data_IF_934971758173
#
_entry.id   IF_934971758173
#
_cell.length_a   1.000
_cell.length_b   1.000
_cell.length_c   1.000
_cell.angle_alpha   90.00
_cell.angle_beta   90.00
_cell.angle_gamma   90.00
#
_symmetry.space_group_name_H-M   'P 1'
#
loop_
_entity.id
_entity.type
_entity.pdbx_description
1 polymer ?
#
# COMPACT_ATOMS: atom_id res chain seq x y z
N UNK A 1 23.19 39.94 48.04
CA UNK A 1 23.51 41.20 48.91
C UNK A 1 23.58 42.25 48.24
N UNK A 2 22.13 42.88 48.72
CA UNK A 2 21.88 44.74 48.52
C UNK A 2 21.92 45.01 47.38
N UNK A 3 21.41 46.39 46.91
CA UNK A 3 20.30 46.39 46.97
C UNK A 3 20.54 48.38 46.25
N UNK A 4 19.26 48.61 45.35
CA UNK A 4 19.00 49.54 45.54
C UNK A 4 19.62 50.70 44.53
N UNK A 5 19.37 51.80 44.12
CA UNK A 5 17.71 52.90 43.37
C UNK A 5 18.05 53.35 42.33
N UNK A 6 16.66 53.72 41.96
CA UNK A 6 16.10 54.88 41.30
C UNK A 6 16.25 56.44 41.75
N UNK A 7 15.73 57.55 40.86
CA UNK A 7 14.83 58.15 40.95
C UNK A 7 14.29 58.57 39.56
N UNK A 8 13.15 58.96 38.42
CA UNK A 8 11.85 59.66 39.03
C UNK A 8 12.34 60.90 37.98
N UNK A 9 11.25 61.79 37.44
CA UNK A 9 10.38 62.13 37.43
C UNK A 9 9.95 63.09 36.00
N UNK A 10 9.08 62.50 35.08
CA UNK A 10 8.07 63.36 34.08
C UNK A 10 7.61 64.70 33.90
N UNK A 11 7.26 64.50 32.57
CA UNK A 11 5.80 65.71 32.22
C UNK A 11 4.89 65.34 31.65
N UNK A 12 4.17 65.66 31.68
CA UNK A 12 2.42 65.61 30.76
C UNK A 12 2.25 66.28 29.86
N UNK A 13 1.54 66.45 28.57
CA UNK A 13 0.16 67.40 28.32
C UNK A 13 -0.04 66.85 26.96
N UNK A 14 -1.23 65.96 26.34
CA UNK A 14 -2.78 66.25 26.53
C UNK A 14 -3.06 67.65 25.15
N UNK A 15 -3.96 67.32 24.20
CA UNK A 15 -4.93 67.22 24.35
C UNK A 15 -5.32 67.20 23.06
N UNK A 16 -7.07 66.48 22.58
CA UNK A 16 -8.23 67.20 21.35
C UNK A 16 -7.74 66.69 20.18
N UNK A 17 -9.15 65.52 20.11
CA UNK A 17 -10.11 65.04 19.51
C UNK A 17 -11.07 66.26 18.20
N UNK A 18 -11.60 65.90 17.81
CA UNK A 18 -12.87 66.17 16.71
C UNK A 18 -12.63 67.27 15.78
N UNK A 19 -13.00 66.32 14.58
CA UNK A 19 -13.95 66.74 13.44
C UNK A 19 -14.57 66.24 12.18
N UNK A 20 -15.37 65.58 11.61
CA UNK A 20 -16.31 64.94 11.17
C UNK A 20 -15.96 65.35 9.25
N UNK A 21 -15.86 64.23 8.45
CA UNK A 21 -16.97 64.30 7.49
C UNK A 21 -16.53 64.60 6.12
N UNK A 22 -15.61 63.90 5.08
CA UNK A 22 -16.09 64.24 3.64
C UNK A 22 -15.93 62.95 2.34
N UNK A 23 -16.64 62.14 2.07
CA UNK A 23 -16.95 61.39 1.44
C UNK A 23 -16.49 61.03 0.18
N UNK A 24 -15.76 59.99 -0.21
CA UNK A 24 -16.04 59.51 -1.88
C UNK A 24 -15.45 58.27 -2.35
N UNK A 25 -16.31 57.49 -2.20
CA UNK A 25 -15.75 56.07 -2.62
C UNK A 25 -14.98 55.45 -3.94
N UNK A 26 -14.14 54.59 -4.18
CA UNK A 26 -13.90 53.87 -5.52
C UNK A 26 -12.60 52.73 -5.36
N UNK A 27 -12.30 51.26 -5.57
CA UNK A 27 -12.26 50.47 -4.45
C UNK A 27 -11.01 49.86 -4.36
N UNK A 28 -11.06 48.88 -3.26
CA UNK A 28 -9.66 48.09 -3.12
C UNK A 28 -9.06 47.29 -3.61
N UNK A 29 -7.84 47.18 -4.33
CA UNK A 29 -7.50 45.59 -4.49
C UNK A 29 -7.39 44.77 -3.67
N UNK A 30 -8.04 43.76 -3.86
CA UNK A 30 -8.27 42.60 -2.95
C UNK A 30 -6.86 41.90 -2.79
N UNK A 31 -5.98 42.24 -1.66
CA UNK A 31 -4.78 41.48 -1.38
C UNK A 31 -5.21 39.58 -1.12
N UNK A 32 -5.40 38.75 -1.99
CA UNK A 32 -6.14 37.70 -0.94
C UNK A 32 -5.64 36.90 -0.28
N UNK A 33 -5.82 36.80 0.89
CA UNK A 33 -5.54 36.42 2.12
C UNK A 33 -5.65 34.56 1.52
N UNK A 34 -4.51 34.07 1.87
CA UNK A 34 -3.87 32.43 1.28
C UNK A 34 -4.70 31.82 2.55
N UNK A 35 -6.08 31.35 2.63
CA UNK A 35 -7.02 30.41 2.54
C UNK A 35 -5.85 29.02 2.75
N UNK A 36 -5.33 28.89 4.21
CA UNK A 36 -4.99 27.81 4.49
C UNK A 36 -6.32 26.46 4.04
N UNK A 37 -6.18 25.71 3.30
CA UNK A 37 -7.11 24.40 3.44
C UNK A 37 -7.01 24.03 4.70
N UNK A 38 -7.51 23.90 5.37
CA UNK A 38 -8.05 23.35 6.83
C UNK A 38 -8.94 22.08 5.63
N UNK A 39 -7.88 21.55 5.23
CA UNK A 39 -8.93 20.04 5.09
C UNK A 39 -9.39 20.24 6.04
N UNK A 40 -10.72 19.80 6.44
CA UNK A 40 -11.48 19.28 7.63
C UNK A 40 -10.72 18.30 7.94
N UNK A 41 -10.07 18.09 9.28
CA UNK A 41 -10.07 16.80 9.64
C UNK A 41 -11.58 16.57 9.70
N UNK A 42 -12.13 15.48 8.96
CA UNK A 42 -13.23 14.84 9.23
C UNK A 42 -12.42 14.45 10.40
N UNK A 43 -13.46 14.04 11.64
CA UNK A 43 -12.30 13.34 12.65
C UNK A 43 -13.13 11.62 12.15
N UNK A 44 -11.64 10.98 11.63
CA UNK A 44 -11.89 10.08 11.25
C UNK A 44 -12.54 8.86 11.86
N UNK A 45 -13.64 8.38 11.66
CA UNK A 45 -14.31 7.94 12.48
C UNK A 45 -13.62 6.45 12.35
N UNK A 46 -12.51 6.27 11.76
CA UNK A 46 -11.47 4.96 11.47
C UNK A 46 -10.59 4.78 13.04
N UNK A 47 -11.02 3.03 13.89
CA UNK A 47 -10.92 3.06 15.25
C UNK A 47 -9.87 2.11 14.62
N UNK A 48 -9.59 1.18 13.94
CA UNK A 48 -8.55 0.26 13.73
C UNK A 48 -8.80 0.13 12.29
N UNK A 49 -6.70 -0.49 12.10
CA UNK A 49 -6.21 -0.37 10.91
C UNK A 49 -5.45 -2.00 11.05
N UNK A 50 -5.90 -3.06 10.51
CA UNK A 50 -4.93 -4.55 10.57
C UNK A 50 -3.82 -4.48 9.41
N UNK A 51 -2.90 -4.85 10.08
CA UNK A 51 -1.66 -4.66 9.06
C UNK A 51 -1.05 -6.35 9.34
N UNK A 52 -1.54 -6.80 7.92
CA UNK A 52 -1.59 -7.82 7.23
C UNK A 52 0.40 -8.20 6.67
N UNK A 53 0.22 -9.10 7.16
CA UNK A 53 1.47 -10.04 6.17
C UNK A 53 0.77 -10.79 5.54
N UNK A 54 1.28 -11.20 4.04
CA UNK A 54 0.90 -12.04 2.59
C UNK A 54 1.42 -13.70 2.97
N UNK A 55 2.43 -13.90 2.70
CA UNK A 55 2.80 -15.08 2.69
C UNK A 55 2.79 -15.88 4.31
N UNK A 56 2.55 -17.13 4.15
CA UNK A 56 2.19 -17.54 5.36
C UNK A 56 1.71 -17.22 6.75
N UNK A 57 1.18 -16.09 6.16
CA UNK A 57 0.04 -15.36 7.03
C UNK A 57 -1.62 -15.96 6.49
N UNK A 58 -1.35 -14.97 5.33
CA UNK A 58 -2.78 -15.32 4.50
C UNK A 58 -2.87 -16.00 3.42
N UNK A 59 -2.00 -16.19 2.49
CA UNK A 59 -1.73 -16.99 1.92
C UNK A 59 -0.69 -18.28 2.00
N UNK A 60 -0.90 -19.13 1.65
CA UNK A 60 0.37 -20.64 1.60
C UNK A 60 0.92 -20.43 0.36
N UNK A 61 2.37 -20.16 0.13
CA UNK A 61 3.12 -20.32 -1.17
C UNK A 61 4.34 -20.16 -1.10
N UNK A 62 5.40 -19.88 -0.10
CA UNK A 62 6.48 -20.17 0.21
C UNK A 62 7.02 -21.32 0.44
N UNK A 63 6.06 -21.43 1.47
CA UNK A 63 6.10 -22.98 2.47
C UNK A 63 5.68 -24.09 1.19
N UNK A 64 4.75 -23.69 0.51
CA UNK A 64 4.96 -24.58 -1.13
C UNK A 64 6.32 -24.89 -1.50
N UNK A 65 6.65 -23.79 -1.92
CA UNK A 65 7.90 -23.74 -2.90
C UNK A 65 8.94 -24.72 -2.62
N UNK A 66 9.22 -25.02 -0.91
CA UNK A 66 10.67 -25.15 -0.08
C UNK A 66 9.61 -26.70 0.52
N UNK A 67 8.33 -26.94 -0.37
CA UNK A 67 8.13 -28.36 0.70
C UNK A 67 8.04 -28.25 2.17
N UNK A 68 8.22 -27.47 2.96
CA UNK A 68 8.26 -27.11 4.73
C UNK A 68 6.55 -27.28 4.77
N UNK A 69 5.67 -27.09 4.09
CA UNK A 69 4.73 -27.30 4.11
C UNK A 69 4.43 -28.96 4.22
N UNK A 70 4.49 -29.80 3.76
CA UNK A 70 4.28 -30.57 3.42
C UNK A 70 5.03 -31.69 4.23
N UNK A 71 6.16 -30.98 5.06
CA UNK A 71 6.76 -31.62 5.81
C UNK A 71 5.85 -31.46 7.79
N UNK A 72 5.29 -30.29 7.62
CA UNK A 72 4.94 -29.57 9.08
C UNK A 72 3.33 -30.45 9.34
N UNK A 73 2.42 -30.55 8.27
CA UNK A 73 1.25 -30.94 7.97
C UNK A 73 0.95 -32.84 7.61
N UNK A 74 2.02 -33.32 7.05
CA UNK A 74 2.07 -34.54 6.64
C UNK A 74 1.53 -34.97 5.29
N UNK A 75 1.31 -33.77 4.39
CA UNK A 75 1.06 -33.78 2.16
C UNK A 75 1.82 -34.63 1.82
N UNK A 76 2.06 -34.81 0.66
CA UNK A 76 2.50 -35.65 0.34
C UNK A 76 3.54 -34.44 -1.07
N UNK A 77 4.88 -34.28 -0.81
CA UNK A 77 5.95 -33.24 -0.77
C UNK A 77 5.98 -32.98 -2.30
N UNK A 78 5.21 -34.08 -3.38
CA UNK A 78 5.10 -33.88 -4.60
C UNK A 78 3.93 -33.11 -5.16
N UNK A 79 3.04 -33.16 -4.81
CA UNK A 79 1.63 -32.98 -5.11
C UNK A 79 1.94 -30.96 -4.90
N UNK A 80 2.51 -30.51 -2.78
CA UNK A 80 2.39 -29.45 -2.79
C UNK A 80 3.71 -28.44 -3.58
N UNK A 81 4.82 -29.20 -3.41
CA UNK A 81 5.86 -28.13 -4.33
C UNK A 81 5.37 -28.44 -5.69
N UNK A 82 5.23 -29.58 -6.91
CA UNK A 82 4.26 -29.21 -7.71
C UNK A 82 3.02 -28.34 -7.73
N UNK A 83 2.25 -27.64 -7.44
CA UNK A 83 1.37 -26.72 -6.70
C UNK A 83 2.31 -25.15 -6.89
N UNK A 84 2.89 -25.34 -5.75
CA UNK A 84 3.76 -24.23 -5.51
C UNK A 84 4.15 -23.72 -6.83
N UNK A 85 5.18 -24.43 -7.72
CA UNK A 85 5.72 -24.14 -9.07
C UNK A 85 4.82 -23.93 -9.76
N UNK A 86 3.60 -24.77 -10.19
CA UNK A 86 2.27 -23.92 -11.28
C UNK A 86 1.85 -22.50 -10.72
N UNK A 87 1.71 -22.26 -9.29
CA UNK A 87 1.61 -20.97 -9.10
C UNK A 87 2.72 -19.57 -8.92
N UNK A 88 3.59 -19.78 -8.77
CA UNK A 88 4.87 -19.66 -9.04
C UNK A 88 4.74 -19.24 -10.79
N UNK A 89 4.89 -19.78 -11.87
CA UNK A 89 4.56 -19.99 -13.01
C UNK A 89 3.65 -18.80 -13.40
N UNK A 90 2.33 -18.92 -12.75
CA UNK A 90 1.19 -17.50 -12.81
C UNK A 90 1.33 -16.76 -12.61
N UNK A 91 1.49 -16.18 -11.48
CA UNK A 91 2.23 -15.09 -10.48
C UNK A 91 3.29 -14.46 -11.81
N UNK A 92 4.14 -15.33 -12.49
CA UNK A 92 5.44 -14.41 -13.72
C UNK A 92 4.42 -14.24 -14.44
N UNK A 93 3.67 -15.11 -14.65
CA UNK A 93 2.70 -14.54 -16.16
C UNK A 93 2.19 -13.21 -16.07
N UNK A 94 1.43 -13.57 -15.08
CA UNK A 94 0.85 -12.29 -15.03
C UNK A 94 1.63 -11.00 -14.84
N UNK A 95 2.30 -11.21 -14.06
CA UNK A 95 3.36 -9.74 -13.74
C UNK A 95 3.84 -9.64 -14.96
N UNK A 96 4.34 -10.14 -15.78
CA UNK A 96 5.00 -10.11 -16.94
C UNK A 96 4.50 -9.65 -18.13
N UNK A 97 3.20 -10.30 -18.29
CA UNK A 97 2.26 -9.98 -19.50
C UNK A 97 1.75 -8.76 -19.43
N UNK A 98 0.88 -8.71 -17.84
CA UNK A 98 0.00 -7.76 -17.74
C UNK A 98 0.06 -6.39 -16.95
N UNK A 99 1.13 -6.59 -16.02
CA UNK A 99 2.03 -6.08 -14.87
C UNK A 99 2.83 -5.24 -15.25
N UNK A 100 3.83 -5.30 -16.34
CA UNK A 100 5.09 -4.45 -16.99
C UNK A 100 6.34 -4.83 -16.04
N UNK A 101 6.59 -6.11 -15.26
CA UNK A 101 7.39 -6.42 -14.11
C UNK A 101 9.19 -6.55 -15.11
N UNK A 102 9.24 -7.01 -16.27
CA UNK A 102 10.58 -7.07 -17.05
C UNK A 102 10.67 -5.77 -17.05
N UNK A 103 9.69 -4.56 -16.75
CA UNK A 103 10.38 -2.92 -17.18
C UNK A 103 10.68 -2.76 -15.76
N UNK A 104 9.83 -2.76 -14.59
CA UNK A 104 9.53 -2.13 -13.31
C UNK A 104 10.37 -3.13 -12.43
N UNK A 105 11.07 -3.96 -12.39
CA UNK A 105 11.82 -5.06 -11.44
C UNK A 105 12.80 -3.97 -10.97
N UNK A 106 13.52 -3.47 -11.74
CA UNK A 106 14.63 -2.87 -11.44
C UNK A 106 14.40 -1.12 -10.88
N UNK A 107 13.43 -1.12 -10.88
CA UNK A 107 12.98 0.22 -10.08
C UNK A 107 11.73 -0.05 -9.59
N UNK A 108 11.20 -0.94 -8.83
CA UNK A 108 10.28 -1.43 -7.70
C UNK A 108 10.11 -0.11 -6.82
N UNK A 109 8.80 0.01 -6.83
CA UNK A 109 8.37 0.96 -5.65
C UNK A 109 7.51 0.01 -4.47
N UNK A 110 7.94 1.14 -3.06
CA UNK A 110 6.93 0.43 -2.28
C UNK A 110 5.91 0.30 -2.38
N UNK A 111 5.01 1.56 -2.57
CA UNK A 111 3.33 1.89 -2.88
C UNK A 111 2.88 3.02 -4.44
N UNK A 112 2.13 2.19 -5.12
CA UNK A 112 1.51 2.39 -6.15
C UNK A 112 1.34 3.93 -6.49
N UNK A 113 1.50 4.89 -5.40
CA UNK A 113 1.26 6.18 -5.74
C UNK A 113 2.85 6.94 -5.77
N UNK A 114 3.86 6.00 -5.10
CA UNK A 114 5.10 6.53 -5.28
C UNK A 114 5.83 7.92 -6.31
N UNK A 115 5.52 7.29 -7.35
CA UNK A 115 5.31 8.36 -8.91
C UNK A 115 4.18 8.82 -9.35
N UNK A 116 3.20 9.22 -8.64
CA UNK A 116 2.00 9.25 -9.15
C UNK A 116 2.30 10.84 -9.48
N UNK A 117 3.38 11.31 -8.72
CA UNK A 117 3.44 13.03 -8.65
C UNK A 117 4.05 13.34 -10.29
N UNK A 118 4.68 12.81 -11.06
CA UNK A 118 5.24 12.56 -11.88
C UNK A 118 4.14 12.63 -13.08
N UNK A 119 3.37 12.42 -12.91
CA UNK A 119 1.91 11.62 -13.92
C UNK A 119 1.51 12.71 -14.18
N UNK A 120 1.00 12.76 -15.83
CA UNK A 120 0.34 14.38 -16.45
C UNK A 120 -1.01 13.96 -16.35
N UNK A 121 -1.00 12.72 -16.07
CA UNK A 121 -2.77 12.36 -16.65
C UNK A 121 -3.47 12.45 -17.72
N UNK A 122 -2.42 12.09 -18.59
CA UNK A 122 -2.65 12.22 -20.01
C UNK A 122 -3.51 10.53 -20.02
N UNK A 123 -4.65 10.40 -20.98
CA UNK A 123 -5.19 9.38 -21.35
C UNK A 123 -4.16 8.15 -21.81
N UNK A 124 -3.94 6.93 -21.26
CA UNK A 124 -3.29 5.96 -21.74
C UNK A 124 -3.35 5.05 -22.35
N UNK A 125 -5.28 4.62 -23.06
CA UNK A 125 -5.84 4.02 -23.91
C UNK A 125 -4.86 3.65 -25.29
N UNK A 126 -4.35 4.48 -25.77
CA UNK A 126 -3.48 4.69 -27.18
C UNK A 126 -2.12 4.98 -27.24
N UNK A 127 -1.85 4.37 -25.45
CA UNK A 127 0.09 4.75 -25.18
C UNK A 127 0.62 3.32 -25.70
N UNK A 128 1.53 3.81 -26.36
CA UNK A 128 2.08 2.48 -26.55
C UNK A 128 3.21 2.46 -26.07
N UNK A 129 3.10 1.04 -24.99
CA UNK A 129 4.11 1.13 -23.86
C UNK A 129 5.79 0.06 -24.57
N UNK A 130 5.05 -0.82 -25.68
CA UNK A 130 6.29 -1.01 -26.49
C UNK A 130 7.48 -0.58 -27.16
N UNK A 131 6.98 0.98 -27.25
CA UNK A 131 7.75 1.70 -28.45
C UNK A 131 8.08 2.76 -27.80
N UNK A 132 7.39 2.92 -26.16
CA UNK A 132 7.99 4.51 -25.69
C UNK A 132 9.36 4.91 -25.75
N UNK A 133 10.10 3.71 -25.26
CA UNK A 133 12.21 3.76 -25.14
C UNK A 133 12.13 4.38 -23.64
N UNK A 134 11.01 3.51 -22.86
CA UNK A 134 11.55 3.37 -21.54
C UNK A 134 12.22 2.38 -21.32
N UNK A 135 13.79 2.24 -20.74
CA UNK A 135 14.43 1.43 -19.82
C UNK A 135 14.68 1.15 -18.74
N UNK A 136 14.03 -0.15 -17.96
CA UNK A 136 14.29 -0.35 -16.60
C UNK A 136 15.89 0.40 -16.31
N UNK A 137 15.92 0.75 -14.80
CA UNK A 137 17.17 1.42 -14.68
C UNK A 137 18.54 1.08 -14.46
N UNK A 138 18.69 -0.73 -15.08
CA UNK A 138 19.65 -1.07 -15.26
C UNK A 138 20.38 -0.83 -16.53
N UNK A 139 20.08 -0.31 -17.87
CA UNK A 139 20.84 0.03 -18.69
C UNK A 139 21.57 0.79 -19.06
N UNK A 140 23.00 0.69 -18.01
CA UNK A 140 24.31 1.21 -17.98
C UNK A 140 24.73 1.70 -19.88
N UNK A 141 23.78 1.67 -20.50
CA UNK A 141 24.10 1.75 -22.08
C UNK A 141 24.11 3.55 -22.34
N UNK A 142 24.91 4.29 -21.82
CA UNK A 142 25.93 4.88 -22.66
C UNK A 142 25.08 6.51 -23.14
N UNK A 143 24.66 7.03 -21.84
CA UNK A 143 24.02 7.91 -22.09
C UNK A 143 24.82 9.55 -23.11
N UNK A 144 25.66 8.99 -23.40
CA UNK A 144 26.18 9.98 -24.51
C UNK A 144 25.88 10.55 -25.44
N UNK A 145 24.77 11.63 -25.40
CA UNK A 145 24.52 13.06 -26.34
C UNK A 145 23.58 13.76 -25.54
N UNK A 146 23.64 14.72 -24.68
CA UNK A 146 23.32 15.71 -24.63
C UNK A 146 21.92 16.64 -23.90
N UNK A 147 21.38 15.20 -23.15
CA UNK A 147 20.22 15.74 -22.33
C UNK A 147 20.20 15.10 -20.63
N UNK A 148 21.13 16.59 -20.07
CA UNK A 148 20.66 16.40 -18.84
C UNK A 148 19.42 16.90 -17.97
N UNK A 149 18.93 16.32 -16.80
CA UNK A 149 17.98 16.96 -16.56
C UNK A 149 16.77 16.33 -17.02
N UNK A 150 16.51 16.76 -18.14
CA UNK A 150 14.92 16.64 -19.43
C UNK A 150 14.97 14.53 -19.63
N UNK A 151 16.02 14.33 -19.77
CA UNK A 151 15.77 12.57 -19.77
C UNK A 151 15.20 11.89 -18.73
N UNK A 152 15.33 12.50 -17.35
CA UNK A 152 15.51 11.77 -15.74
C UNK A 152 13.88 12.53 -16.14
N UNK A 153 13.01 13.39 -16.22
CA UNK A 153 11.44 13.69 -16.15
C UNK A 153 10.95 12.97 -17.15
N UNK A 154 11.38 12.91 -18.38
CA UNK A 154 10.63 11.86 -19.46
C UNK A 154 10.32 10.15 -18.55
N UNK A 155 11.90 9.67 -18.23
CA UNK A 155 11.63 8.60 -17.73
C UNK A 155 10.84 8.14 -16.50
N UNK A 156 10.95 8.92 -15.51
CA UNK A 156 10.07 9.49 -14.35
C UNK A 156 8.27 9.47 -14.58
N UNK A 157 8.19 10.26 -16.23
CA UNK A 157 6.96 10.04 -16.71
C UNK A 157 6.65 8.98 -16.77
N UNK A 158 7.00 8.14 -18.08
CA UNK A 158 6.95 6.83 -18.15
C UNK A 158 6.92 5.69 -17.09
N UNK A 159 7.65 5.93 -15.83
CA UNK A 159 7.59 4.66 -15.13
C UNK A 159 5.97 5.52 -14.07
N UNK A 160 5.59 6.27 -14.02
CA UNK A 160 4.15 6.68 -13.57
C UNK A 160 3.07 6.22 -14.21
N UNK A 161 3.62 6.22 -15.97
CA UNK A 161 2.24 5.72 -16.46
C UNK A 161 2.14 4.34 -16.26
N UNK A 162 2.96 3.71 -16.38
CA UNK A 162 2.75 1.77 -16.26
C UNK A 162 2.46 2.03 -14.75
N UNK A 163 3.03 2.40 -13.29
CA UNK A 163 2.41 2.20 -12.11
C UNK A 163 0.68 2.59 -12.40
N UNK A 164 0.23 3.71 -13.17
CA UNK A 164 -1.19 3.96 -13.52
C UNK A 164 -1.89 3.21 -14.44
N UNK A 165 -1.25 2.47 -15.14
CA UNK A 165 -1.74 1.35 -16.12
C UNK A 165 -1.72 0.20 -15.01
N UNK A 166 -0.88 -0.10 -14.73
CA UNK A 166 -1.26 -1.41 -13.42
C UNK A 166 -1.91 -0.91 -12.27
N UNK A 167 -2.63 -0.07 -11.79
CA UNK A 167 -3.43 0.48 -11.00
C UNK A 167 -4.76 0.11 -12.19
N UNK A 168 -4.99 0.53 -12.93
CA UNK A 168 -6.15 0.45 -14.25
C UNK A 168 -6.81 -1.30 -14.60
N UNK A 169 -5.41 -1.89 -14.45
CA UNK A 169 -5.47 -3.14 -14.98
C UNK A 169 -5.98 -4.12 -12.96
N UNK A 170 -5.20 -3.71 -11.96
CA UNK A 170 -5.96 -4.28 -10.92
C UNK A 170 -7.02 -3.83 -10.39
N UNK A 171 -7.65 -2.74 -10.85
CA UNK A 171 -9.32 -2.28 -10.70
C UNK A 171 -10.35 -2.91 -11.23
N UNK A 172 -10.15 -2.93 -12.25
CA UNK A 172 -10.72 -3.48 -13.37
C UNK A 172 -10.96 -5.43 -12.93
N UNK A 173 -10.09 -5.92 -12.78
CA UNK A 173 -9.49 -7.13 -13.00
C UNK A 173 -9.80 -8.09 -11.56
N UNK A 174 -9.93 -6.90 -10.36
CA UNK A 174 -9.36 -7.24 -8.77
C UNK A 174 -10.52 -8.18 -8.33
N UNK A 175 -11.93 -8.45 -8.77
CA UNK A 175 -12.83 -9.32 -8.41
C UNK A 175 -13.26 -10.24 -9.85
N UNK A 176 -12.26 -10.11 -10.58
CA UNK A 176 -12.09 -11.33 -11.88
C UNK A 176 -11.34 -11.61 -12.98
N UNK A 177 -9.68 -11.96 -12.18
CA UNK A 177 -8.74 -12.35 -12.64
C UNK A 177 -8.82 -13.03 -13.85
N UNK A 178 -9.84 -13.99 -14.11
CA UNK A 178 -10.02 -14.53 -14.95
C UNK A 178 -10.33 -14.05 -16.22
N UNK A 179 -10.38 -12.86 -16.21
CA UNK A 179 -10.80 -11.58 -17.33
C UNK A 179 -9.78 -11.21 -17.65
N UNK A 180 -8.48 -11.65 -17.32
CA UNK A 180 -7.31 -11.05 -17.90
C UNK A 180 -6.29 -11.95 -18.55
N UNK A 181 -6.42 -13.33 -18.06
CA UNK A 181 -6.36 -14.65 -18.22
C UNK A 181 -6.65 -14.99 -19.76
N UNK A 182 -5.72 -16.04 -20.88
CA UNK A 182 -6.35 -17.01 -21.49
C UNK A 182 -7.48 -17.62 -20.95
N UNK A 183 -8.51 -18.26 -21.91
CA UNK A 183 -9.39 -19.21 -21.24
C UNK A 183 -8.42 -21.00 -20.67
N UNK A 184 -7.12 -21.18 -21.03
CA UNK A 184 -6.93 -22.13 -21.02
C UNK A 184 -6.09 -21.99 -19.61
N UNK A 185 -5.36 -20.82 -19.31
CA UNK A 185 -4.46 -20.52 -17.90
C UNK A 185 -6.30 -20.03 -17.09
N UNK A 186 -7.12 -19.80 -17.38
CA UNK A 186 -8.62 -19.61 -16.23
C UNK A 186 -8.73 -20.57 -15.96
N UNK A 187 -9.01 -21.83 -16.48
CA UNK A 187 -9.16 -23.11 -16.42
C UNK A 187 -8.35 -23.63 -15.06
N UNK A 188 -6.65 -23.78 -15.81
CA UNK A 188 -5.96 -23.92 -14.73
C UNK A 188 -5.75 -23.54 -13.59
N UNK A 189 -5.83 -21.81 -13.64
CA UNK A 189 -5.93 -21.55 -12.47
C UNK A 189 -7.04 -21.54 -11.58
N UNK A 190 -8.61 -21.67 -11.90
CA UNK A 190 -9.78 -22.57 -11.02
C UNK A 190 -8.97 -23.93 -10.59
N UNK A 191 -9.07 -24.72 -11.36
CA UNK A 191 -8.00 -26.00 -10.54
C UNK A 191 -7.00 -26.13 -9.62
N UNK A 192 -6.27 -25.45 -9.96
CA UNK A 192 -4.68 -25.16 -9.09
C UNK A 192 -5.43 -24.62 -7.86
N UNK A 193 -6.24 -23.60 -7.83
CA UNK A 193 -6.58 -22.89 -6.52
C UNK A 193 -7.56 -23.98 -5.78
N UNK A 194 -8.75 -25.08 -6.24
CA UNK A 194 -8.95 -26.21 -5.88
C UNK A 194 -8.28 -26.61 -5.16
N UNK A 195 -6.92 -27.58 -5.83
CA UNK A 195 -5.92 -28.28 -5.83
C UNK A 195 -4.93 -27.51 -4.24
N UNK A 196 -4.76 -26.52 -4.45
CA UNK A 196 -4.29 -25.63 -2.89
C UNK A 196 -4.68 -25.62 -2.15
N UNK A 197 -6.06 -25.33 -1.88
CA UNK A 197 -6.89 -25.00 -1.09
C UNK A 197 -7.53 -26.38 -0.15
N UNK A 198 -7.63 -27.77 -1.51
CA UNK A 198 -7.48 -29.11 -0.25
C UNK A 198 -6.13 -29.25 0.24
N UNK A 199 -5.41 -29.21 -0.56
CA UNK A 199 -3.55 -29.51 -0.12
C UNK A 199 -3.64 -28.49 1.60
N UNK A 200 -4.18 -27.31 1.37
CA UNK A 200 -3.73 -26.40 2.47
C UNK A 200 -4.75 -26.15 3.73
N UNK A 201 -5.68 -27.58 3.71
CA UNK A 201 -6.99 -27.62 4.70
C UNK A 201 -7.43 -26.40 4.66
N UNK A 202 -7.87 -25.74 3.61
CA UNK A 202 -8.81 -24.42 3.51
C UNK A 202 -7.99 -23.37 4.18
N UNK A 203 -6.67 -22.81 4.60
CA UNK A 203 -6.36 -22.22 5.12
C UNK A 203 -6.46 -20.61 4.52
N UNK A 204 -6.89 -20.75 3.02
CA UNK A 204 -7.18 -19.40 2.25
C UNK A 204 -8.39 -18.54 2.68
N UNK A 205 -9.62 -20.08 2.55
CA UNK A 205 -10.65 -20.09 3.07
C UNK A 205 -11.02 -19.20 4.62
N UNK A 206 -10.22 -19.84 5.81
CA UNK A 206 -10.25 -19.66 7.12
C UNK A 206 -9.71 -17.83 7.29
N UNK A 207 -8.41 -17.56 6.64
CA UNK A 207 -8.43 -16.17 6.85
C UNK A 207 -9.12 -15.76 5.77
N UNK A 208 -9.64 -15.95 4.73
CA UNK A 208 -10.67 -14.75 3.96
C UNK A 208 -11.89 -14.11 4.92
N UNK A 209 -12.55 -14.96 5.60
CA UNK A 209 -13.49 -14.95 6.80
C UNK A 209 -12.81 -14.18 7.64
N UNK A 210 -12.02 -13.54 8.18
CA UNK A 210 -11.28 -12.18 9.35
C UNK A 210 -11.51 -11.03 7.86
N UNK A 211 -10.86 -11.19 7.16
CA UNK A 211 -10.55 -10.18 6.18
C UNK A 211 -11.82 -9.68 5.96
N UNK A 212 -12.87 -10.48 5.23
CA UNK A 212 -13.99 -10.05 4.58
C UNK A 212 -15.11 -9.76 6.24
N UNK A 213 -14.81 -10.33 7.57
CA UNK A 213 -15.55 -9.52 8.92
C UNK A 213 -14.77 -8.26 9.39
N UNK A 214 -13.51 -7.53 8.77
CA UNK A 214 -13.14 -6.56 9.10
C UNK A 214 -13.59 -5.61 8.16
N UNK A 215 -13.61 -6.19 6.36
CA UNK A 215 -13.84 -4.86 5.37
C UNK A 215 -15.48 -4.94 6.00
N UNK A 216 -16.43 -5.42 6.39
CA UNK A 216 -17.82 -5.32 6.48
C UNK A 216 -17.73 -4.35 7.47
N UNK A 217 -16.92 -3.47 8.43
CA UNK A 217 -16.88 -2.68 9.49
C UNK A 217 -16.66 -1.56 9.11
N UNK A 218 -17.28 -0.50 9.60
CA UNK A 218 -17.24 0.63 8.44
C UNK A 218 -16.04 1.65 9.09
N UNK A 219 -15.59 1.35 10.17
CA UNK A 219 -14.22 2.25 10.98
C UNK A 219 -12.91 0.84 11.05
N UNK A 220 -13.43 0.32 10.18
CA UNK A 220 -11.90 -1.10 9.91
C UNK A 220 -11.46 -0.64 8.88
N UNK A 221 -9.88 -1.17 8.64
CA UNK A 221 -9.57 -1.13 7.34
C UNK A 221 -8.29 -2.13 7.30
N UNK A 222 -8.22 -2.93 6.17
CA UNK A 222 -7.38 -4.07 5.80
C UNK A 222 -6.11 -3.22 5.17
N UNK A 223 -4.84 -3.48 5.29
CA UNK A 223 -4.17 -3.04 5.19
C UNK A 223 -2.53 -4.36 4.83
N UNK A 224 -2.53 -4.76 3.36
CA UNK A 224 -1.73 -5.53 2.99
C UNK A 224 -0.07 -4.96 2.91
N UNK A 225 0.49 -5.81 3.82
CA UNK A 225 1.93 -5.04 4.02
C UNK A 225 3.00 -6.93 3.37
N UNK A 226 3.95 -6.52 2.59
CA UNK A 226 4.67 -7.63 2.18
C UNK A 226 5.99 -7.71 1.48
N UNK A 227 7.04 -8.73 2.09
CA UNK A 227 8.46 -8.26 1.27
C UNK A 227 8.48 -8.86 0.02
N UNK A 228 7.52 -9.23 -0.64
CA UNK A 228 7.33 -9.32 -1.96
C UNK A 228 7.29 -7.63 -2.73
N UNK A 229 8.29 -7.55 -4.19
CA UNK A 229 8.26 -6.63 -4.92
C UNK A 229 6.70 -6.15 -5.31
N UNK A 230 6.29 -5.03 -5.24
CA UNK A 230 5.02 -4.82 -5.49
C UNK A 230 4.13 -5.29 -6.71
N UNK A 231 4.69 -5.26 -7.71
CA UNK A 231 3.94 -5.90 -9.13
C UNK A 231 3.90 -7.14 -9.09
N UNK A 232 5.05 -8.46 -8.43
CA UNK A 232 4.82 -9.98 -7.90
C UNK A 232 3.77 -9.50 -6.59
N UNK A 233 3.72 -8.68 -6.24
CA UNK A 233 2.85 -9.12 -5.00
C UNK A 233 1.08 -8.49 -5.04
N UNK A 234 0.85 -7.50 -6.70
CA UNK A 234 -0.35 -6.98 -6.63
C UNK A 234 -0.87 -8.08 -7.61
N UNK A 235 0.14 -9.78 -8.69
CA UNK A 235 0.02 -10.64 -9.18
C UNK A 235 -0.52 -11.49 -8.35
N UNK A 236 0.07 -11.94 -7.23
CA UNK A 236 -0.54 -12.55 -6.08
C UNK A 236 -1.70 -12.19 -5.83
N UNK A 237 -2.04 -10.65 -4.99
CA UNK A 237 -3.88 -10.79 -4.82
C UNK A 237 -4.44 -10.69 -5.36
N UNK A 238 -4.51 -10.41 -7.16
CA UNK A 238 -5.28 -10.71 -7.54
C UNK A 238 -5.61 -12.63 -7.85
N UNK A 239 -4.72 -13.01 -8.11
CA UNK A 239 -4.44 -14.67 -8.57
C UNK A 239 -4.79 -15.48 -7.10
N UNK A 240 -4.94 -15.15 -5.97
CA UNK A 240 -5.35 -15.78 -4.54
C UNK A 240 -6.80 -14.98 -4.37
N UNK A 241 -7.47 -14.02 -5.11
CA UNK A 241 -8.60 -13.50 -5.23
C UNK A 241 -8.87 -12.67 -3.83
N UNK A 242 -7.61 -11.94 -3.54
CA UNK A 242 -7.71 -11.01 -2.25
C UNK A 242 -7.83 -9.65 -2.87
N UNK A 243 -8.11 -9.21 -3.74
CA UNK A 243 -8.89 -7.84 -4.73
C UNK A 243 -9.65 -7.15 -4.18
N UNK A 244 -10.75 -8.00 -4.28
CA UNK A 244 -12.23 -7.41 -3.18
C UNK A 244 -11.80 -6.77 -1.88
N UNK A 245 -10.67 -7.41 -1.01
CA UNK A 245 -10.47 -7.07 0.25
C UNK A 245 -9.29 -5.95 1.02
N UNK A 246 -8.41 -6.43 -0.36
CA UNK A 246 -7.14 -4.68 -0.73
C UNK A 246 -7.55 -4.18 -1.60
N UNK A 247 -7.89 -2.69 -1.25
CA UNK A 247 -7.65 -1.66 -2.68
C UNK A 247 -5.92 -1.79 -2.75
N UNK A 248 -5.83 -1.22 -3.73
CA UNK A 248 -4.36 -1.10 -4.45
C UNK A 248 -3.72 -0.51 -3.52
N UNK A 249 -4.29 1.12 -3.16
CA UNK A 249 -3.73 1.52 -2.57
C UNK A 249 -3.47 1.35 -1.01
N UNK A 250 -3.54 0.19 -0.45
CA UNK A 250 -4.24 -0.43 0.86
C UNK A 250 -2.57 -1.57 0.73
N UNK A 251 -1.86 -1.69 -0.52
CA UNK A 251 -0.67 -2.45 -0.35
C UNK A 251 0.55 -1.78 -0.93
N UNK A 252 1.42 -2.52 0.35
CA UNK A 252 2.73 -2.03 0.52
C UNK A 252 3.69 -2.89 0.54
N UNK A 253 4.77 -2.83 -0.66
CA UNK A 253 5.86 -3.49 -0.46
C UNK A 253 7.14 -3.36 0.39
N UNK A 254 7.33 -4.00 1.09
CA UNK A 254 8.92 -3.56 2.50
C UNK A 254 10.01 -3.46 1.57
N UNK A 255 9.51 -4.98 0.44
CA UNK A 255 11.10 -5.12 -0.25
C UNK A 255 12.37 -3.75 -0.05
N UNK A 256 12.23 -2.86 0.07
CA UNK A 256 13.25 -2.11 0.30
C UNK A 256 13.47 -1.26 1.12
N UNK A 257 12.34 -1.13 1.82
CA UNK A 257 12.58 -0.08 2.80
C UNK A 257 12.27 -1.01 4.59
N UNK A 258 11.97 -2.00 4.08
CA UNK A 258 11.16 -2.99 5.36
C UNK A 258 9.91 -2.80 6.23
N UNK A 259 9.54 -3.56 6.79
CA UNK A 259 8.01 -3.37 7.20
C UNK A 259 8.21 -2.09 8.72
N UNK A 260 9.26 -1.96 9.15
CA UNK A 260 9.35 -0.81 9.86
C UNK A 260 8.36 0.78 9.71
N UNK A 261 9.46 0.99 7.96
CA UNK A 261 9.41 2.24 7.85
C UNK A 261 8.29 2.10 6.86
N UNK A 262 7.20 1.01 6.35
CA UNK A 262 5.81 0.67 6.10
C UNK A 262 5.00 1.02 7.02
N UNK A 263 5.09 0.81 8.30
CA UNK A 263 4.49 1.19 9.41
C UNK A 263 4.09 2.64 9.82
N UNK A 264 5.36 3.23 9.62
CA UNK A 264 5.73 4.75 9.53
C UNK A 264 4.90 5.36 8.63
N UNK A 265 5.47 4.99 7.46
CA UNK A 265 4.02 5.66 6.18
C UNK A 265 2.67 5.75 6.21
N UNK A 266 2.04 4.18 6.95
CA UNK A 266 0.38 4.15 6.85
C UNK A 266 0.20 4.63 8.53
N UNK A 267 1.11 5.03 9.59
CA UNK A 267 0.83 5.43 10.86
C UNK A 267 0.52 7.20 10.29
N UNK A 268 1.51 7.55 9.49
CA UNK A 268 1.40 8.92 8.65
C UNK A 268 0.26 9.36 7.58
N UNK A 269 -0.55 8.38 6.93
CA UNK A 269 -1.67 8.33 6.22
C UNK A 269 -3.00 8.27 7.27
N UNK A 270 -2.82 7.74 8.44
CA UNK A 270 -3.88 7.41 8.89
C UNK A 270 -4.22 7.95 10.69
N UNK A 271 -3.17 8.61 10.76
CA UNK A 271 -3.29 9.15 12.37
C UNK A 271 -2.52 8.47 13.48
N UNK A 272 -2.28 8.89 14.55
CA UNK A 272 -1.52 8.54 15.40
C UNK A 272 -2.54 8.42 16.58
N UNK A 273 -4.10 8.75 16.16
CA UNK A 273 -5.07 7.99 17.21
C UNK A 273 -5.73 6.82 17.04
N UNK A 274 -5.64 6.19 16.04
CA UNK A 274 -6.39 5.04 15.09
C UNK A 274 -5.51 3.62 16.13
N UNK A 275 -6.19 2.94 16.38
CA UNK A 275 -5.53 1.71 16.58
C UNK A 275 -4.92 0.43 15.76
N UNK A 276 -3.43 0.11 15.59
CA UNK A 276 -2.88 -0.57 14.92
C UNK A 276 -2.99 -2.06 15.25
N UNK A 277 -3.41 -3.14 14.68
CA UNK A 277 -3.08 -4.21 14.94
C UNK A 277 -2.45 -4.86 14.11
N UNK A 278 -1.25 -5.35 14.08
CA UNK A 278 -0.16 -6.17 13.36
C UNK A 278 -0.14 -7.72 13.31
N UNK A 279 -0.62 -8.35 12.26
CA UNK A 279 -1.22 -9.81 11.44
C UNK A 279 -0.61 -10.14 11.23
N UNK A 280 0.71 -11.39 11.30
CA UNK A 280 1.82 -11.95 10.78
C UNK A 280 2.50 -13.26 11.28
N UNK A 281 3.01 -13.79 10.50
CA UNK A 281 4.16 -14.90 11.06
C UNK A 281 5.30 -15.01 11.06
N UNK A 282 5.57 -13.85 10.53
CA UNK A 282 7.50 -13.53 10.32
C UNK A 282 8.18 -12.64 12.01
N UNK A 283 9.19 -12.96 11.95
CA UNK A 283 9.70 -12.15 13.01
C UNK A 283 10.00 -10.40 12.60
N UNK A 284 10.17 -10.06 11.42
CA UNK A 284 10.13 -8.78 11.27
C UNK A 284 9.08 -7.94 11.36
N UNK A 285 7.72 -8.22 11.13
CA UNK A 285 6.75 -7.37 11.37
C UNK A 285 6.27 -7.43 12.91
N UNK A 286 6.84 -8.67 13.45
CA UNK A 286 6.84 -8.78 15.24
C UNK A 286 7.66 -7.77 15.75
N UNK A 287 9.24 -7.69 15.35
CA UNK A 287 10.00 -6.70 15.85
C UNK A 287 9.24 -5.56 15.86
N UNK A 288 8.72 -4.48 14.68
CA UNK A 288 8.38 -3.34 14.07
C UNK A 288 7.04 -3.19 15.15
N UNK A 289 6.11 -4.16 14.69
CA UNK A 289 5.06 -4.17 15.52
C UNK A 289 5.83 -3.54 17.34
N UNK A 290 6.24 -4.35 18.21
CA UNK A 290 7.37 -3.65 19.27
C UNK A 290 7.60 -2.59 19.53
N UNK A 291 8.49 -1.95 18.43
CA UNK A 291 8.73 -0.99 18.48
C UNK A 291 7.81 0.59 18.12
N UNK A 292 6.82 0.24 18.08
CA UNK A 292 5.77 0.74 17.20
C UNK A 292 4.40 1.12 18.48
N UNK A 293 4.69 -0.28 19.73
CA UNK A 293 3.90 -0.40 20.40
C UNK A 293 2.37 -0.69 19.90
N UNK A 294 2.27 -1.69 18.95
CA UNK A 294 1.23 -2.17 18.20
C UNK A 294 1.02 -3.63 18.56
N UNK A 295 -0.50 -3.70 18.94
CA UNK A 295 -0.41 -5.01 19.57
C UNK A 295 -0.05 -6.25 18.03
N UNK A 296 0.54 -6.99 18.25
CA UNK A 296 0.53 -8.46 17.02
C UNK A 296 0.05 -9.79 17.40
N UNK A 297 -0.69 -10.18 16.79
CA UNK A 297 -1.62 -11.08 16.52
C UNK A 297 -0.18 -12.41 15.59
N UNK A 298 0.33 -13.29 16.30
CA UNK A 298 1.38 -13.91 15.41
C UNK A 298 0.22 -15.05 15.25
N UNK A 299 0.21 -15.47 13.88
CA UNK A 299 -0.06 -16.97 12.74
C UNK A 299 1.06 -17.86 12.71
N UNK A 300 0.95 -19.15 13.17
CA UNK A 300 1.92 -20.06 12.92
C UNK A 300 0.92 -21.29 12.72
N UNK A 301 -0.42 -21.52 12.73
CA UNK A 301 -1.11 -22.82 12.35
C UNK A 301 -2.44 -22.46 12.01
N UNK A 302 -3.16 -22.75 11.76
CA UNK A 302 -5.33 -23.10 11.32
C UNK A 302 -5.48 -22.63 12.86
N UNK A 303 -5.17 -22.66 13.55
CA UNK A 303 -5.59 -22.42 14.87
C UNK A 303 -5.73 -21.11 15.39
N UNK A 304 -4.43 -20.55 15.29
CA UNK A 304 -4.12 -19.08 15.13
C UNK A 304 -5.03 -18.13 14.35
N UNK A 305 -5.87 -18.06 13.13
CA UNK A 305 -6.75 -18.02 12.13
C UNK A 305 -8.07 -18.18 12.67
N UNK A 306 -8.37 -19.16 12.98
CA UNK A 306 -9.22 -19.54 13.89
C UNK A 306 -9.48 -18.54 15.20
N UNK A 307 -8.68 -18.61 16.19
CA UNK A 307 -9.07 -18.11 17.05
C UNK A 307 -8.70 -16.37 16.98
N UNK A 308 -8.11 -15.86 15.73
CA UNK A 308 -8.30 -14.35 15.23
C UNK A 308 -9.65 -14.12 14.77
N UNK A 309 -10.35 -14.89 14.17
CA UNK A 309 -11.84 -14.98 13.57
C UNK A 309 -12.87 -14.70 14.83
N UNK A 310 -12.29 -15.48 15.96
CA UNK A 310 -13.54 -15.56 16.64
C UNK A 310 -13.28 -14.40 17.83
N UNK A 311 -11.87 -14.24 17.95
CA UNK A 311 -11.71 -12.56 18.90
C UNK A 311 -12.04 -11.63 17.92
N UNK A 312 -12.50 -11.42 16.40
CA UNK A 312 -12.77 -10.90 16.08
C UNK A 312 -14.89 -10.67 15.82
N UNK A 313 -15.29 -11.93 15.92
CA UNK A 313 -16.73 -11.67 16.09
C UNK A 313 -17.41 -11.49 17.27
N UNK A 314 -15.91 -11.76 18.36
CA UNK A 314 -16.26 -11.40 19.96
C UNK A 314 -16.21 -9.66 19.87
N UNK A 315 -15.68 -8.82 19.16
CA UNK A 315 -15.28 -7.80 19.23
C UNK A 315 -14.02 -7.00 20.38
N UNK A 316 -13.40 -8.20 20.65
CA UNK A 316 -11.90 -8.32 20.89
C UNK A 316 -10.89 -7.31 20.39
N UNK A 317 -11.21 -7.18 18.78
CA UNK A 317 -10.06 -7.07 17.84
C UNK A 317 -10.99 -5.85 17.24
#
# INVERSE_FOLDING_TARGET
GDASTSPSLSRATASKELDEQARKNIPGKNRGKRKADTSSSQDSELERVFLWDLDETIIIFHSLLTGSYAQKYGKDPTLVIGSGLSMEEMIFEVADTHLFFNDLEECDQVHIEDVASDDNGQDLSNYNFSTDGFSGSGSNANHSSSVGVQGGVDWMRKLAFRYRRVREIYDKYKTNVGGLLSPQKREALQQLRTDIEVLTDSWLETALKSLLLIQSRKNCVNILITTTQLVPALAKVLLYGLGEVFPIENIYSATKIGKESCFERIVSRFGKKVTYVVIGDGRDEEVAAKQHNMPFWRITNHADLVSLHQALELDFL
#
